data_IF_652421897138
#
_entry.id   IF_652421897138
#
_cell.length_a   1.000
_cell.length_b   1.000
_cell.length_c   1.000
_cell.angle_alpha   90.00
_cell.angle_beta   90.00
_cell.angle_gamma   90.00
#
_symmetry.space_group_name_H-M   'P 1'
#
loop_
_entity.id
_entity.type
_entity.pdbx_description
1 polymer ?
#
# COMPACT_ATOMS: atom_id res chain seq x y z
N UNK A 1 18.77 -0.33 5.47
CA UNK A 1 17.25 0.45 5.55
C UNK A 1 16.44 -0.22 4.39
N UNK A 2 15.32 0.00 4.82
CA UNK A 2 14.01 -0.20 4.44
C UNK A 2 13.34 0.54 3.61
N UNK A 3 13.82 0.08 2.24
CA UNK A 3 13.29 0.88 1.34
C UNK A 3 12.51 0.15 0.02
N UNK A 4 12.57 -1.19 0.12
CA UNK A 4 11.48 -2.25 -0.82
C UNK A 4 10.08 -1.56 -0.60
N UNK A 5 9.36 -0.83 -1.13
CA UNK A 5 8.07 -0.70 -1.13
C UNK A 5 6.77 -1.84 -2.31
N UNK A 6 6.18 -2.73 -1.35
CA UNK A 6 4.75 -2.96 -2.47
C UNK A 6 4.02 -2.18 -2.31
N UNK A 7 3.86 -1.47 -3.87
CA UNK A 7 2.66 -0.34 -4.20
C UNK A 7 1.00 -1.10 -4.44
N UNK A 8 0.45 -1.77 -3.64
CA UNK A 8 -0.99 -2.03 -3.87
C UNK A 8 -1.64 -0.30 -4.15
N UNK A 9 -2.14 -0.67 -5.36
CA UNK A 9 -3.17 0.72 -5.66
C UNK A 9 -4.57 -0.02 -6.80
N UNK A 10 -5.51 0.36 -6.66
CA UNK A 10 -6.43 -0.06 -7.81
C UNK A 10 -5.77 1.09 -8.80
N UNK A 11 -6.15 0.56 -10.35
CA UNK A 11 -5.73 1.38 -11.92
C UNK A 11 -6.97 1.16 -12.60
N UNK A 12 -7.95 0.92 -12.36
CA UNK A 12 -9.08 0.58 -13.23
C UNK A 12 -9.94 1.76 -13.85
N UNK A 13 -9.84 2.63 -13.33
CA UNK A 13 -11.14 3.70 -14.28
C UNK A 13 -9.23 4.78 -14.20
N UNK A 14 -9.87 5.99 -14.84
CA UNK A 14 -8.49 7.45 -15.06
C UNK A 14 -8.88 7.70 -14.20
N UNK A 15 -9.03 7.97 -12.57
CA UNK A 15 -8.86 9.15 -11.62
C UNK A 15 -7.94 8.02 -11.15
N UNK A 16 -8.40 6.52 -10.83
CA UNK A 16 -7.28 5.26 -10.32
C UNK A 16 -5.91 5.23 -10.53
N UNK A 17 -5.95 5.57 -12.06
CA UNK A 17 -4.69 5.54 -12.69
C UNK A 17 -3.66 6.69 -12.89
N UNK A 18 -4.42 7.68 -12.50
CA UNK A 18 -3.87 9.51 -12.74
C UNK A 18 -2.77 8.94 -11.00
N UNK A 19 -4.30 8.99 -10.20
CA UNK A 19 -3.36 8.60 -8.66
C UNK A 19 -2.32 7.97 -8.54
N UNK A 20 -2.45 6.74 -8.99
CA UNK A 20 -1.40 5.20 -9.25
C UNK A 20 -0.04 5.96 -9.53
N UNK A 21 -0.10 6.63 -10.72
CA UNK A 21 1.21 6.99 -11.19
C UNK A 21 1.85 8.23 -10.41
N UNK A 22 0.96 8.94 -10.05
CA UNK A 22 1.25 10.63 -9.57
C UNK A 22 1.81 9.93 -7.97
N UNK A 23 1.64 9.27 -7.11
CA UNK A 23 1.96 8.70 -5.86
C UNK A 23 3.45 7.58 -6.36
N UNK A 24 3.13 6.57 -7.45
CA UNK A 24 4.14 5.80 -7.96
C UNK A 24 5.38 6.68 -8.14
N UNK A 25 5.52 8.02 -8.82
CA UNK A 25 6.41 9.03 -8.95
C UNK A 25 6.70 9.50 -7.72
N UNK A 26 5.95 10.03 -7.11
CA UNK A 26 6.25 10.58 -5.71
C UNK A 26 7.23 10.00 -5.02
N UNK A 27 7.34 8.72 -4.41
CA UNK A 27 7.32 7.51 -4.04
C UNK A 27 8.75 7.15 -4.18
N UNK A 28 9.20 6.72 -5.77
CA UNK A 28 10.40 7.12 -6.36
C UNK A 28 11.70 8.37 -5.65
N UNK A 29 10.43 9.29 -5.95
CA UNK A 29 11.14 10.80 -6.13
C UNK A 29 11.87 10.81 -4.58
N UNK A 30 11.48 10.19 -3.80
CA UNK A 30 11.91 10.04 -2.44
C UNK A 30 12.61 9.11 -1.63
N UNK A 31 13.19 8.47 -3.05
CA UNK A 31 14.30 7.51 -3.07
C UNK A 31 13.87 5.76 -2.89
N UNK A 32 12.22 5.60 -2.51
CA UNK A 32 12.40 4.44 -2.78
C UNK A 32 12.39 3.34 -3.86
N UNK A 33 12.91 1.97 -3.96
CA UNK A 33 12.57 1.10 -4.69
C UNK A 33 10.95 0.86 -4.79
N UNK A 34 10.23 0.67 -5.50
CA UNK A 34 8.97 0.70 -5.62
C UNK A 34 8.96 -0.35 -7.34
N UNK A 35 7.68 -1.68 -6.49
CA UNK A 35 7.11 -2.20 -7.11
C UNK A 35 5.83 -2.13 -7.17
N UNK A 36 5.62 -2.25 -8.26
CA UNK A 36 4.08 -1.95 -8.51
C UNK A 36 3.35 -2.98 -9.69
N UNK A 37 2.32 -3.71 -9.31
CA UNK A 37 1.70 -4.82 -9.70
C UNK A 37 1.32 -4.40 -11.52
N UNK A 38 0.69 -3.08 -11.47
CA UNK A 38 0.49 -2.53 -12.92
C UNK A 38 1.57 -2.49 -14.04
N UNK A 39 3.10 -2.43 -13.21
CA UNK A 39 3.93 -2.59 -14.42
C UNK A 39 4.72 -3.82 -14.56
N UNK A 40 4.69 -4.35 -13.53
CA UNK A 40 4.44 -6.22 -13.69
C UNK A 40 4.61 -7.23 -14.33
N UNK A 41 2.62 -7.18 -13.88
CA UNK A 41 2.02 -8.33 -14.75
C UNK A 41 1.03 -7.38 -14.94
N UNK A 42 -0.01 -6.86 -15.93
CA UNK A 42 -1.54 -6.91 -16.07
C UNK A 42 -2.19 -7.68 -16.29
N UNK A 43 -3.01 -8.65 -15.88
CA UNK A 43 -3.54 -9.56 -16.06
C UNK A 43 -5.04 -9.32 -16.75
N UNK A 44 -5.40 -9.73 -18.09
CA UNK A 44 -6.01 -9.10 -18.66
C UNK A 44 -7.55 -10.23 -18.44
N UNK A 45 -8.60 -9.47 -18.42
CA UNK A 45 -10.23 -10.05 -17.80
C UNK A 45 -10.47 -11.67 -18.20
N UNK A 46 -9.92 -11.81 -19.62
CA UNK A 46 -9.64 -12.70 -20.46
C UNK A 46 -8.96 -14.17 -20.20
N UNK A 47 -7.42 -13.46 -19.61
CA UNK A 47 -6.51 -14.39 -19.25
C UNK A 47 -6.95 -15.57 -18.64
N UNK A 48 -6.23 -17.16 -19.08
CA UNK A 48 -6.56 -18.52 -18.64
C UNK A 48 -6.09 -18.63 -16.98
N UNK A 49 -6.28 -19.60 -16.43
CA UNK A 49 -6.12 -19.98 -15.02
C UNK A 49 -4.66 -19.93 -14.89
N UNK A 50 -3.85 -20.71 -15.71
CA UNK A 50 -2.20 -20.55 -15.35
C UNK A 50 -1.69 -19.43 -15.59
N UNK A 51 -2.23 -18.10 -16.55
CA UNK A 51 -1.62 -16.83 -15.97
C UNK A 51 -2.22 -16.19 -15.07
N UNK A 52 -3.46 -16.27 -14.76
CA UNK A 52 -3.55 -15.80 -12.94
C UNK A 52 -3.05 -16.42 -12.14
N UNK A 53 -2.31 -17.82 -11.73
CA UNK A 53 -1.77 -18.13 -10.61
C UNK A 53 -0.44 -17.78 -10.95
N UNK A 54 -0.15 -17.48 -12.22
CA UNK A 54 1.28 -16.96 -12.32
C UNK A 54 1.37 -15.24 -11.65
N UNK A 55 0.40 -14.28 -11.94
CA UNK A 55 0.16 -13.27 -11.59
C UNK A 55 0.08 -12.96 -9.91
N UNK A 56 -0.78 -13.76 -9.36
CA UNK A 56 -1.22 -14.07 -7.91
C UNK A 56 0.25 -14.39 -7.24
N UNK A 57 0.74 -15.08 -7.72
CA UNK A 57 2.08 -16.06 -6.87
C UNK A 57 3.45 -15.03 -6.95
N UNK A 58 3.32 -14.18 -8.58
CA UNK A 58 4.20 -13.12 -8.40
C UNK A 58 3.95 -11.88 -7.40
N UNK A 59 3.01 -11.63 -7.26
CA UNK A 59 2.42 -10.51 -6.55
C UNK A 59 2.60 -10.85 -4.22
N UNK A 60 2.22 -11.95 -4.15
CA UNK A 60 2.38 -12.95 -3.21
C UNK A 60 4.06 -12.96 -2.87
N UNK A 61 4.71 -13.14 -3.53
CA UNK A 61 6.00 -13.21 -3.51
C UNK A 61 6.80 -11.59 -3.62
N UNK A 62 6.25 -10.70 -4.17
CA UNK A 62 6.75 -9.33 -3.68
C UNK A 62 6.02 -9.06 -2.49
N UNK A 63 5.45 -8.92 -2.37
CA UNK A 63 4.69 -8.38 -1.05
C UNK A 63 6.01 -9.75 0.04
N UNK A 64 6.08 -10.59 -0.06
CA UNK A 64 6.99 -11.46 0.97
C UNK A 64 8.08 -10.35 1.04
N UNK A 65 8.54 -10.42 -0.12
CA UNK A 65 9.81 -9.67 0.05
C UNK A 65 10.32 -7.92 0.26
N UNK A 66 8.83 -7.37 0.21
CA UNK A 66 8.60 -6.27 0.55
C UNK A 66 9.24 -5.48 1.94
N UNK A 67 9.78 -4.69 2.50
CA UNK A 67 10.09 -4.05 3.67
C UNK A 67 8.49 -3.16 4.03
N UNK A 68 8.07 -2.53 3.20
CA UNK A 68 6.98 -1.44 3.50
C UNK A 68 5.66 -2.36 2.16
N UNK A 69 4.50 -2.56 2.98
CA UNK A 69 3.28 -2.19 2.15
C UNK A 69 2.58 -0.71 2.41
N UNK A 70 2.68 -0.48 1.17
CA UNK A 70 2.14 0.58 0.82
C UNK A 70 0.98 0.56 -0.19
N UNK A 71 -0.35 0.77 0.61
CA UNK A 71 -1.70 0.51 0.19
C UNK A 71 -2.82 1.93 0.51
N UNK A 72 -2.86 2.10 -1.55
CA UNK A 72 -3.59 3.21 -1.73
C UNK A 72 -5.38 2.92 -1.37
N UNK A 73 -6.06 3.05 -0.56
CA UNK A 73 -7.75 2.98 -0.21
C UNK A 73 -8.77 3.62 -0.51
N UNK A 74 -7.82 4.51 -1.45
CA UNK A 74 -8.96 5.30 -2.19
C UNK A 74 -9.95 4.89 -3.21
N UNK A 75 -11.61 4.78 -2.92
CA UNK A 75 -11.89 3.83 -3.60
C UNK A 75 -12.43 2.36 -3.52
N UNK A 76 -11.71 2.12 -2.05
CA UNK A 76 -11.67 0.86 -1.24
C UNK A 76 -12.08 -0.66 -2.43
N UNK A 77 -10.88 -0.50 -2.90
CA UNK A 77 -10.25 -1.85 -4.23
C UNK A 77 -10.14 -2.81 -2.84
N UNK A 78 -11.26 -4.09 -3.24
CA UNK A 78 -11.04 -5.75 -2.49
C UNK A 78 -9.40 -6.13 -2.69
N UNK A 79 -8.82 -5.99 -3.72
CA UNK A 79 -7.14 -6.17 -4.58
C UNK A 79 -6.28 -6.02 -3.04
N UNK A 80 -6.15 -4.63 -3.47
CA UNK A 80 -5.68 -3.69 -2.74
C UNK A 80 -5.52 -3.81 -1.53
N UNK A 81 -6.84 -3.97 -0.50
CA UNK A 81 -7.67 -4.52 0.41
C UNK A 81 -6.57 -5.79 1.11
N UNK A 82 -6.89 -6.63 0.01
CA UNK A 82 -6.20 -8.00 0.33
C UNK A 82 -4.98 -8.35 0.19
N UNK A 83 -4.20 -7.79 -0.30
CA UNK A 83 -3.27 -7.53 -0.39
C UNK A 83 -2.29 -6.52 0.73
N UNK A 84 -3.25 -6.04 0.99
CA UNK A 84 -2.60 -5.31 2.95
C UNK A 84 -2.89 -6.12 4.05
N UNK A 85 -3.62 -6.94 4.45
CA UNK A 85 -4.50 -8.56 4.65
C UNK A 85 -3.48 -9.19 5.02
N UNK A 86 -2.60 -10.18 4.09
CA UNK A 86 -2.00 -10.12 3.21
C UNK A 86 -0.43 -10.08 3.69
N UNK A 87 -0.18 -8.78 4.06
CA UNK A 87 1.12 -8.34 4.78
C UNK A 87 0.91 -8.40 5.82
N UNK A 88 -0.18 -8.06 6.59
CA UNK A 88 -0.53 -7.92 8.20
C UNK A 88 -0.59 -9.04 8.77
N UNK A 89 -1.03 -9.95 7.38
CA UNK A 89 -1.14 -11.63 8.41
C UNK A 89 0.47 -12.02 8.59
N UNK A 90 1.65 -11.44 7.24
CA UNK A 90 2.82 -12.44 7.20
C UNK A 90 3.68 -11.75 9.07
N UNK A 91 3.21 -10.54 9.36
CA UNK A 91 3.64 -9.43 10.29
C UNK A 91 3.04 -10.18 11.97
N UNK A 92 2.24 -10.89 12.16
CA UNK A 92 1.64 -11.94 13.08
C UNK A 92 2.44 -12.65 13.43
N UNK A 93 3.19 -13.68 12.47
CA UNK A 93 4.15 -14.25 12.55
C UNK A 93 5.44 -14.65 12.49
N UNK A 94 5.83 -13.38 12.20
CA UNK A 94 7.34 -13.30 12.01
C UNK A 94 7.92 -12.66 13.51
N UNK A 95 9.35 -12.42 13.68
CA UNK A 95 9.55 -11.93 14.65
C UNK A 95 9.68 -10.09 14.10
N UNK A 96 9.96 -9.16 15.42
CA UNK A 96 9.41 -7.57 15.32
C UNK A 96 10.45 -7.24 14.63
N UNK A 97 11.42 -8.02 14.29
CA UNK A 97 12.52 -7.07 13.19
C UNK A 97 12.54 -7.55 11.97
N UNK A 98 11.81 -8.37 11.62
CA UNK A 98 10.95 -8.67 10.32
C UNK A 98 9.69 -7.76 9.85
N UNK A 99 8.87 -7.42 10.81
CA UNK A 99 7.47 -6.82 10.27
C UNK A 99 7.93 -6.06 9.30
N UNK A 100 6.84 -5.92 8.03
CA UNK A 100 6.91 -4.71 7.12
C UNK A 100 6.10 -3.49 8.09
N UNK A 101 6.38 -2.58 7.88
CA UNK A 101 5.69 -1.07 7.82
C UNK A 101 4.61 -1.68 6.82
N UNK A 102 3.44 -0.70 7.80
CA UNK A 102 2.29 -0.55 6.86
C UNK A 102 1.93 0.45 6.37
N UNK A 103 1.41 1.01 5.28
CA UNK A 103 1.06 2.57 5.07
C UNK A 103 -0.06 2.67 4.61
N UNK A 104 -0.87 3.20 4.98
CA UNK A 104 -2.29 3.48 4.44
C UNK A 104 -2.27 4.62 3.64
N UNK A 105 -2.87 4.72 2.67
CA UNK A 105 -2.98 6.54 1.82
C UNK A 105 -4.53 6.79 1.53
N UNK A 106 -5.04 7.15 1.91
CA UNK A 106 -6.25 8.19 1.53
C UNK A 106 -6.80 9.47 1.30
N UNK A 107 -6.39 9.77 -0.30
CA UNK A 107 -6.70 11.32 -0.31
C UNK A 107 -8.02 12.20 -0.49
N UNK A 108 -8.98 10.77 -0.42
CA UNK A 108 -10.53 11.19 -0.93
C UNK A 108 -11.36 11.25 0.25
N UNK A 109 -10.58 10.87 1.78
CA UNK A 109 -11.25 10.98 2.46
C UNK A 109 -11.91 12.33 2.90
N UNK A 110 -13.08 12.70 3.20
CA UNK A 110 -13.78 13.79 2.93
C UNK A 110 -13.85 14.75 4.99
N UNK A 111 -13.55 15.92 4.58
CA UNK A 111 -13.23 16.39 6.06
C UNK A 111 -14.42 16.18 7.27
N UNK A 112 -13.71 15.34 8.47
CA UNK A 112 -14.63 14.66 9.20
C UNK A 112 -15.45 13.60 8.52
N UNK A 113 -14.75 12.98 7.82
CA UNK A 113 -15.06 11.84 7.60
C UNK A 113 -14.57 10.45 7.87
N UNK A 114 -15.26 9.14 7.62
CA UNK A 114 -14.76 7.86 8.66
C UNK A 114 -13.96 7.18 7.85
N UNK A 115 -12.80 6.53 8.51
CA UNK A 115 -11.28 6.00 8.15
C UNK A 115 -12.18 4.33 8.83
N UNK A 116 -11.86 3.43 8.16
CA UNK A 116 -12.16 2.57 8.82
C UNK A 116 -11.39 1.78 9.46
N UNK A 117 -11.81 1.28 10.72
CA UNK A 117 -11.53 0.67 12.29
C UNK A 117 -9.86 0.05 11.99
N UNK A 118 -9.89 -0.90 11.26
CA UNK A 118 -9.14 -2.32 11.12
C UNK A 118 -7.65 -1.77 10.41
N UNK A 119 -8.05 -0.63 8.79
CA UNK A 119 -7.22 -0.18 8.77
C UNK A 119 -6.03 1.01 9.72
N UNK A 120 -7.33 1.34 10.25
CA UNK A 120 -6.63 2.86 11.39
C UNK A 120 -5.44 2.16 12.27
N UNK A 121 -5.97 0.70 12.89
CA UNK A 121 -5.34 0.05 13.58
C UNK A 121 -4.13 -0.60 13.18
N UNK A 122 -4.62 -1.59 12.18
CA UNK A 122 -3.46 -2.33 11.49
C UNK A 122 -2.33 -1.37 11.02
N UNK A 123 -2.47 -0.11 10.21
CA UNK A 123 -1.65 0.93 9.59
C UNK A 123 -0.56 1.27 10.75
N UNK A 124 0.77 1.77 10.05
CA UNK A 124 1.74 1.79 11.68
C UNK A 124 1.88 3.96 11.13
N UNK A 125 1.70 3.94 9.48
CA UNK A 125 1.58 5.47 9.12
C UNK A 125 0.00 5.76 8.29
N UNK A 126 -0.51 6.77 8.34
CA UNK A 126 -1.67 6.78 7.81
C UNK A 126 -1.55 8.14 7.02
N UNK A 127 -1.79 7.83 5.82
CA UNK A 127 -1.27 9.52 5.14
C UNK A 127 -2.77 9.89 4.45
N UNK A 128 -3.48 10.80 4.59
CA UNK A 128 -4.66 11.24 4.07
C UNK A 128 -4.58 12.73 3.97
N UNK A 129 -3.48 13.41 3.34
CA UNK A 129 -2.74 14.13 2.72
C UNK A 129 -1.74 14.24 1.53
N UNK A 130 -1.77 14.55 0.53
CA UNK A 130 -0.69 14.56 -0.41
C UNK A 130 0.59 14.83 -0.02
N UNK A 131 0.61 16.04 0.51
CA UNK A 131 1.40 16.92 0.76
C UNK A 131 2.21 16.14 2.26
N UNK A 132 1.61 15.78 3.07
CA UNK A 132 2.23 14.85 4.20
C UNK A 132 3.53 13.65 3.71
N UNK A 133 2.99 12.91 2.17
CA UNK A 133 4.17 12.39 1.64
C UNK A 133 5.68 12.52 1.89
N UNK A 134 6.29 13.72 1.53
CA UNK A 134 7.29 14.22 2.39
C UNK A 134 8.11 13.95 3.51
N UNK A 135 7.03 13.44 4.50
CA UNK A 135 7.34 12.84 5.74
C UNK A 135 7.90 11.41 5.90
N UNK A 136 7.31 10.85 4.74
CA UNK A 136 7.42 9.64 4.65
C UNK A 136 9.06 8.62 4.65
N UNK A 137 9.48 9.48 4.48
CA UNK A 137 11.42 8.67 4.59
C UNK A 137 11.67 9.56 5.91
N UNK A 138 11.38 10.02 6.46
CA UNK A 138 12.20 10.18 7.75
C UNK A 138 11.03 9.44 8.70
N UNK A 139 9.91 9.46 8.51
CA UNK A 139 9.37 8.50 9.70
C UNK A 139 9.69 6.76 9.41
N UNK A 140 9.73 6.78 8.32
CA UNK A 140 10.48 5.09 8.11
C UNK A 140 11.54 4.88 8.91
N UNK A 141 12.65 6.03 8.88
CA UNK A 141 14.28 5.98 9.50
C UNK A 141 14.05 6.13 10.62
N UNK A 142 13.02 6.71 11.09
CA UNK A 142 12.91 6.85 12.77
C UNK A 142 12.29 5.57 13.42
N UNK A 143 11.17 5.15 12.16
CA UNK A 143 10.72 4.05 13.16
C UNK A 143 9.05 4.40 13.77
N UNK A 144 8.95 6.01 13.84
CA UNK A 144 7.66 6.50 14.18
C UNK A 144 6.64 5.66 13.39
N UNK A 145 5.54 6.22 14.25
CA UNK A 145 3.84 5.62 13.80
C UNK A 145 3.32 7.09 13.32
N UNK A 146 2.64 6.96 12.92
CA UNK A 146 1.37 8.19 12.46
C UNK A 146 0.35 7.48 12.46
N UNK A 147 -0.34 7.44 13.51
CA UNK A 147 -1.88 6.63 13.57
C UNK A 147 -3.01 7.82 13.12
N UNK A 148 -3.76 7.55 12.54
CA UNK A 148 -5.13 8.27 12.47
C UNK A 148 -5.43 7.89 13.63
N UNK A 149 -6.52 9.60 14.09
CA UNK A 149 -7.11 10.02 15.14
C UNK A 149 -8.29 10.73 15.08
N UNK A 150 -8.94 10.68 13.54
CA UNK A 150 -10.34 11.29 13.23
C UNK A 150 -11.16 10.04 13.03
N UNK A 151 -12.26 10.35 12.97
CA UNK A 151 -13.49 9.53 13.15
C UNK A 151 -13.31 8.06 12.67
N UNK A 152 -13.97 7.01 13.56
CA UNK A 152 -13.64 5.62 12.63
C UNK A 152 -15.19 4.86 12.73
N UNK A 153 -15.40 3.92 11.18
CA UNK A 153 -16.42 3.43 10.70
C UNK A 153 -15.73 2.00 11.07
#
# INVERSE_FOLDING_TARGET
MKNKIYFASPFFNPEQVEREERLKAKLRDLGFEVFSPKEAYFCKPDEGDEVRQMVFDGNCKAIQECDILFAVTDGKDMGTIWEAGYANGINSVVYPSKKKIIVYYCETLPEGGKFNLMLAQSGDIIITDYDDMDQLPNLIKSGEVKKYHGKIE
#
